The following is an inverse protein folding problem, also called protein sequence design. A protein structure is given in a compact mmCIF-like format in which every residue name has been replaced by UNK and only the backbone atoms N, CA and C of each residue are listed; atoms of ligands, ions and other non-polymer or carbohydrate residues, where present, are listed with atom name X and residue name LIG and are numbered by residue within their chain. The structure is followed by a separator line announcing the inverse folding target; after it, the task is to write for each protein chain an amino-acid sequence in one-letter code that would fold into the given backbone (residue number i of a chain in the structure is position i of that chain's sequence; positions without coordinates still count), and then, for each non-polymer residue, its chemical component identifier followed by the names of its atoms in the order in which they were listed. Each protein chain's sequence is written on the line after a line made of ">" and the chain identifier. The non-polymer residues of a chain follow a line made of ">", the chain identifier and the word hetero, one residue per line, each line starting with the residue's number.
data_IF_967102496837
#
_entry.id   IF_967102496837
#
_cell.length_a   1.000
_cell.length_b   1.000
_cell.length_c   1.000
_cell.angle_alpha   90.00
_cell.angle_beta   90.00
_cell.angle_gamma   90.00
#
_symmetry.space_group_name_H-M   'P 1'
#
loop_
_entity.id
_entity.type
_entity.pdbx_description
1 polymer ?
#
# COMPACT_ATOMS: atom_id res chain seq x y z
N UNK A 1 20.73 3.46 -3.52
CA UNK A 1 20.57 3.94 -2.69
C UNK A 1 18.96 3.81 -2.10
N UNK A 2 17.85 3.93 -3.14
CA UNK A 2 16.77 3.85 -2.59
C UNK A 2 16.42 2.60 -1.78
N UNK A 3 16.58 1.62 -1.75
CA UNK A 3 16.55 0.25 -1.40
C UNK A 3 17.09 0.19 0.31
N UNK A 4 18.26 1.30 0.48
CA UNK A 4 18.27 1.13 1.79
C UNK A 4 16.86 2.37 2.52
N UNK A 5 16.76 3.41 1.96
CA UNK A 5 16.03 4.25 2.65
C UNK A 5 14.39 3.49 3.02
N UNK A 6 13.95 2.46 2.33
CA UNK A 6 12.98 1.58 2.09
C UNK A 6 13.19 0.67 3.37
N UNK A 7 14.37 0.12 3.57
CA UNK A 7 14.49 -1.19 3.93
C UNK A 7 14.61 0.03 6.01
N UNK A 8 15.35 0.69 6.23
CA UNK A 8 15.39 2.00 7.23
C UNK A 8 13.68 2.42 7.34
N UNK A 9 12.85 2.77 6.94
CA UNK A 9 11.60 3.47 6.70
C UNK A 9 10.70 2.00 7.37
N UNK A 10 10.72 0.63 6.52
CA UNK A 10 10.29 -0.22 7.28
C UNK A 10 10.52 -0.83 8.66
N UNK A 11 11.68 -0.85 9.12
CA UNK A 11 12.44 -0.87 10.35
C UNK A 11 11.73 0.23 10.99
N UNK A 12 11.69 1.56 11.08
CA UNK A 12 11.23 2.48 11.61
C UNK A 12 10.06 2.40 11.87
N UNK A 13 9.30 1.69 11.21
CA UNK A 13 7.56 1.27 11.41
C UNK A 13 7.07 -0.22 11.99
N UNK A 14 7.97 -0.48 12.49
CA UNK A 14 8.42 -2.25 13.20
C UNK A 14 7.86 -3.08 12.20
N UNK A 15 7.71 -2.93 10.55
CA UNK A 15 7.36 -3.81 9.89
C UNK A 15 8.20 -5.02 9.74
N UNK A 16 9.36 -4.68 10.00
CA UNK A 16 10.63 -5.49 9.54
C UNK A 16 11.55 -5.15 10.85
N UNK A 17 12.31 -6.09 11.48
CA UNK A 17 12.68 -6.10 12.81
C UNK A 17 14.58 -5.83 12.54
N UNK A 18 15.15 -5.86 10.95
CA UNK A 18 16.69 -5.33 10.89
C UNK A 18 16.28 -4.76 9.62
N UNK A 19 16.74 -3.71 9.12
CA UNK A 19 16.86 -3.01 7.97
C UNK A 19 17.94 -3.19 7.56
N UNK A 20 19.32 -4.08 7.98
CA UNK A 20 20.04 -4.27 7.25
C UNK A 20 20.14 -5.43 7.14
N UNK A 21 19.54 -6.67 7.98
CA UNK A 21 19.35 -8.05 7.18
C UNK A 21 18.43 -7.91 5.87
N UNK A 22 16.90 -7.13 5.66
CA UNK A 22 16.13 -7.13 4.86
C UNK A 22 17.16 -6.22 3.48
N UNK A 23 17.87 -5.58 3.58
CA UNK A 23 18.66 -5.55 2.43
C UNK A 23 19.34 -6.43 2.01
N UNK A 24 19.73 -7.07 3.07
CA UNK A 24 21.17 -8.01 2.36
C UNK A 24 19.81 -9.63 1.65
N UNK A 25 18.88 -9.49 2.14
CA UNK A 25 18.08 -10.65 2.07
C UNK A 25 17.76 -9.80 0.29
N UNK A 26 16.85 -9.09 -0.49
CA UNK A 26 16.54 -8.38 -1.45
C UNK A 26 17.49 -8.31 -2.23
N UNK A 27 19.17 -8.16 -2.01
CA UNK A 27 20.25 -8.19 -3.14
C UNK A 27 20.46 -9.41 -3.52
N UNK A 28 20.75 -10.60 -2.36
CA UNK A 28 20.72 -11.77 -3.27
C UNK A 28 19.60 -12.55 -3.79
N UNK A 29 18.31 -11.80 -3.87
CA UNK A 29 17.31 -12.08 -4.54
C UNK A 29 17.41 -11.38 -5.59
N UNK A 30 18.60 -10.38 -6.07
CA UNK A 30 18.55 -9.52 -7.16
C UNK A 30 17.20 -8.51 -7.46
N UNK A 31 16.41 -8.74 -6.86
CA UNK A 31 14.76 -7.91 -6.39
C UNK A 31 15.10 -6.61 -6.48
N UNK A 32 16.23 -6.07 -6.10
CA UNK A 32 16.18 -4.15 -5.83
C UNK A 32 15.41 -3.59 -6.73
N UNK A 33 15.61 -3.58 -8.08
CA UNK A 33 14.73 -3.15 -8.79
C UNK A 33 13.54 -3.81 -9.07
N UNK A 34 12.51 -4.22 -8.40
CA UNK A 34 11.33 -4.86 -8.60
C UNK A 34 10.97 -3.84 -7.66
N UNK A 35 11.54 -3.13 -6.81
CA UNK A 35 10.62 -2.43 -5.84
C UNK A 35 9.81 -1.42 -6.16
N UNK A 36 8.04 -1.54 -6.25
CA UNK A 36 7.15 -0.63 -6.73
C UNK A 36 7.77 0.12 -5.88
N UNK A 37 7.66 1.81 -5.85
CA UNK A 37 6.73 2.48 -4.80
C UNK A 37 5.34 2.90 -4.85
N UNK A 38 4.76 2.92 -3.66
CA UNK A 38 3.38 3.50 -3.19
C UNK A 38 3.34 3.30 -2.04
N UNK A 39 1.69 3.53 -2.13
CA UNK A 39 1.36 3.02 -0.20
C UNK A 39 0.78 1.84 0.49
N UNK A 40 1.43 1.21 1.28
CA UNK A 40 1.25 -0.19 1.35
C UNK A 40 0.24 -0.43 2.58
N UNK A 41 -0.31 -1.36 2.21
CA UNK A 41 -0.80 -1.75 4.18
C UNK A 41 -0.02 -3.15 4.47
N UNK A 42 0.82 -3.03 5.58
CA UNK A 42 1.86 -3.91 6.03
C UNK A 42 1.31 -4.12 7.54
N UNK A 43 2.05 -5.56 7.92
CA UNK A 43 1.79 -5.71 9.62
C UNK A 43 2.73 -5.61 9.83
N UNK A 44 2.76 -5.56 11.64
CA UNK A 44 4.64 -5.07 11.73
C UNK A 44 5.24 -6.66 12.12
N UNK A 45 6.44 -6.71 12.26
CA UNK A 45 7.24 -8.31 12.83
C UNK A 45 6.60 -9.16 11.86
N UNK A 46 6.57 -8.41 10.47
CA UNK A 46 6.09 -9.48 8.90
C UNK A 46 7.90 -10.05 8.67
N UNK A 47 8.04 -11.47 8.47
CA UNK A 47 8.47 -11.79 7.39
C UNK A 47 9.31 -10.91 6.15
N UNK A 48 10.17 -11.39 6.07
CA UNK A 48 10.93 -10.82 5.24
C UNK A 48 10.37 -10.66 3.23
N UNK A 49 10.01 -12.03 3.31
CA UNK A 49 9.27 -12.52 1.96
C UNK A 49 8.22 -12.08 1.69
N UNK A 50 7.64 -11.78 2.76
CA UNK A 50 5.98 -11.45 2.48
C UNK A 50 6.01 -10.03 2.60
N UNK A 51 6.62 -9.16 3.31
CA UNK A 51 7.09 -7.81 2.56
C UNK A 51 7.75 -7.61 1.30
N UNK A 52 8.96 -8.09 0.91
CA UNK A 52 9.53 -8.30 -0.57
C UNK A 52 7.92 -8.52 -1.72
N UNK A 53 7.64 -9.59 -1.69
CA UNK A 53 5.96 -9.89 -2.07
C UNK A 53 4.82 -8.93 -2.62
N UNK A 54 4.95 -8.94 -1.00
CA UNK A 54 3.72 -7.38 -1.10
C UNK A 54 4.07 -6.04 -2.02
N UNK A 55 5.66 -5.71 -1.55
CA UNK A 55 6.37 -4.43 -2.14
C UNK A 55 6.23 -4.76 -3.89
N UNK A 56 6.75 -6.02 -4.43
CA UNK A 56 7.11 -6.24 -5.67
C UNK A 56 5.85 -6.71 -6.58
N UNK A 57 4.51 -6.92 -5.81
CA UNK A 57 3.36 -7.01 -6.58
C UNK A 57 2.75 -5.59 -6.57
N UNK A 58 3.07 -4.72 -6.18
CA UNK A 58 2.63 -3.09 -6.20
C UNK A 58 1.69 -2.99 -5.52
N UNK A 59 1.14 -1.59 -5.23
CA UNK A 59 0.28 -0.70 -3.97
C UNK A 59 -1.11 -1.56 -4.34
N UNK A 60 -1.88 -2.04 -3.36
CA UNK A 60 -3.37 -2.34 -3.74
C UNK A 60 -4.09 -0.98 -4.28
N UNK A 61 -5.30 -1.38 -5.54
CA UNK A 61 -6.08 -0.98 -5.82
C UNK A 61 -6.94 -0.07 -5.18
N UNK A 62 -6.81 1.65 -5.23
CA UNK A 62 -7.90 1.97 -4.64
C UNK A 62 -9.16 2.76 -4.89
N UNK A 63 -10.19 1.75 -3.56
CA UNK A 63 -11.30 1.63 -3.97
C UNK A 63 -12.31 2.34 -3.66
N UNK A 64 -12.91 3.62 -3.83
CA UNK A 64 -13.71 4.57 -3.91
C UNK A 64 -15.33 4.29 -3.61
N UNK A 65 -15.83 4.03 -2.38
CA UNK A 65 -17.09 3.55 -2.47
C UNK A 65 -17.99 5.19 -2.39
N UNK A 66 -18.34 5.19 -3.60
CA UNK A 66 -19.43 6.82 -3.67
C UNK A 66 -20.71 6.06 -2.63
N UNK A 67 -21.10 6.81 -1.91
CA UNK A 67 -22.65 7.06 -1.48
C UNK A 67 -22.92 8.05 -1.65
N UNK A 68 -24.38 7.76 -2.77
CA UNK A 68 -25.04 8.82 -3.29
C UNK A 68 -26.51 8.85 -2.70
N UNK A 69 -26.49 9.88 -1.48
CA UNK A 69 -28.17 10.15 -0.88
C UNK A 69 -28.97 10.82 -1.88
N UNK A 70 -28.60 10.83 -3.08
CA UNK A 70 -29.74 11.46 -3.81
C UNK A 70 -31.15 10.66 -4.01
N UNK A 71 -31.84 10.23 -3.17
CA UNK A 71 -32.96 9.61 -3.31
C UNK A 71 -34.17 9.70 -1.83
N UNK A 72 -34.47 11.07 -1.11
CA UNK A 72 -35.21 11.48 -0.61
C UNK A 72 -35.36 12.96 -0.64
N UNK A 73 -35.83 13.28 -1.39
CA UNK A 73 -37.33 14.31 -1.90
C UNK A 73 -37.49 14.81 -3.12
N UNK A 74 -38.78 14.91 -3.47
CA UNK A 74 -39.45 15.09 -4.48
C UNK A 74 -41.06 14.98 -4.35
N UNK A 75 -41.59 14.97 -3.57
CA UNK A 75 -43.02 15.18 -3.85
C UNK A 75 -43.64 17.10 -4.19
N UNK A 76 -42.96 17.53 -5.42
CA UNK A 76 -43.47 18.76 -5.75
C UNK A 76 -44.91 18.25 -6.84
N UNK A 77 -45.41 18.96 -7.02
CA UNK A 77 -46.87 18.77 -7.68
C UNK A 77 -46.75 19.60 -9.18
N UNK A 78 -46.62 18.84 -10.40
CA UNK A 78 -46.63 19.02 -11.91
C UNK A 78 -47.41 20.02 -11.75
N UNK A 79 -46.99 21.79 -12.26
CA UNK A 79 -47.98 22.82 -13.17
C UNK A 79 -47.49 23.06 -14.63
N UNK A 80 -48.33 22.52 -15.29
CA UNK A 80 -47.45 23.07 -16.83
C UNK A 80 -48.36 23.93 -16.86
N UNK A 81 -47.85 25.10 -17.64
CA UNK A 81 -47.59 25.83 -18.58
C UNK A 81 -46.83 26.28 -19.91
#
# INVERSE_FOLDING_TARGET
>A
MILKEIASLLEEKGIINNAFLFRLFVEQRGKEKSLTPGIYILETNSEYEKVLDKITAGPPPVTYKFITDYFKRRRYDFQFI
#
